data_IF_852461596926
#
_entry.id   IF_852461596926
#
_cell.length_a   1.000
_cell.length_b   1.000
_cell.length_c   1.000
_cell.angle_alpha   90.00
_cell.angle_beta   90.00
_cell.angle_gamma   90.00
#
_symmetry.space_group_name_H-M   'P 1'
#
loop_
_entity.id
_entity.type
_entity.pdbx_description
1 polymer ?
#
# COMPACT_ATOMS: atom_id res chain seq x y z
N UNK A 1 4.05 -23.98 -17.41
CA UNK A 1 4.50 -23.20 -16.37
C UNK A 1 3.31 -22.63 -16.15
N UNK A 2 2.50 -22.28 -15.19
CA UNK A 2 1.00 -22.14 -14.80
C UNK A 2 1.98 -20.36 -14.17
N UNK A 3 2.10 -19.49 -14.76
CA UNK A 3 2.03 -18.19 -14.05
C UNK A 3 1.16 -18.19 -12.74
N UNK A 4 1.03 -18.34 -11.91
CA UNK A 4 0.51 -18.24 -10.60
C UNK A 4 0.02 -16.81 -10.31
N UNK A 5 -1.55 -16.89 -10.32
CA UNK A 5 -1.71 -15.47 -10.37
C UNK A 5 -0.87 -14.69 -9.01
N UNK A 6 -0.15 -14.40 -9.72
CA UNK A 6 0.70 -13.46 -8.94
C UNK A 6 0.05 -12.23 -7.92
N UNK A 7 -0.73 -12.21 -6.91
CA UNK A 7 -1.31 -11.48 -6.47
C UNK A 7 -0.26 -10.03 -6.59
N UNK A 8 -0.93 -8.70 -6.52
CA UNK A 8 -0.12 -7.33 -6.79
C UNK A 8 -0.73 -6.56 -5.86
N UNK A 9 -0.13 -5.73 -5.37
CA UNK A 9 -0.21 -4.64 -4.71
C UNK A 9 -0.65 -3.72 -5.23
N UNK A 10 -1.38 -2.81 -5.48
CA UNK A 10 -1.50 -1.47 -6.34
C UNK A 10 -1.92 -0.13 -4.97
N UNK A 11 -1.48 0.68 -5.06
CA UNK A 11 -1.02 1.83 -4.47
C UNK A 11 -1.53 2.93 -5.09
N UNK A 12 -2.05 3.92 -5.11
CA UNK A 12 -2.46 4.94 -5.63
C UNK A 12 -2.33 6.02 -4.38
N UNK A 13 -1.90 6.98 -4.76
CA UNK A 13 -1.83 8.74 -4.01
C UNK A 13 -2.01 9.54 -5.30
N UNK A 14 -3.33 10.33 -4.87
CA UNK A 14 -3.50 11.18 -5.73
C UNK A 14 -3.76 12.67 -4.49
N UNK A 15 -2.58 13.35 -5.04
CA UNK A 15 -2.28 14.51 -4.70
C UNK A 15 -3.18 15.69 -4.52
N UNK A 16 -3.61 16.45 -3.53
CA UNK A 16 -4.25 17.54 -4.08
C UNK A 16 -3.34 18.57 -4.69
N UNK A 17 -2.08 18.74 -4.66
CA UNK A 17 -1.24 19.49 -5.69
C UNK A 17 -1.09 18.96 -6.75
N UNK A 18 -2.15 17.93 -7.15
CA UNK A 18 -1.79 17.44 -8.75
C UNK A 18 -0.64 16.71 -8.75
N UNK A 19 -0.24 16.03 -8.05
CA UNK A 19 0.69 14.29 -7.87
C UNK A 19 0.06 13.39 -7.69
N UNK A 20 0.58 12.50 -8.91
CA UNK A 20 -0.14 11.10 -9.04
C UNK A 20 0.68 10.06 -9.04
N UNK A 21 0.47 9.73 -7.79
CA UNK A 21 1.57 8.57 -7.87
C UNK A 21 0.38 6.96 -7.96
N UNK A 22 0.93 6.24 -8.94
CA UNK A 22 0.32 4.92 -9.01
C UNK A 22 1.40 3.51 -8.81
N UNK A 23 1.51 2.78 -8.25
CA UNK A 23 2.15 1.77 -8.08
C UNK A 23 1.43 0.47 -7.78
N UNK A 24 2.34 -0.46 -8.56
CA UNK A 24 1.72 -1.93 -8.68
C UNK A 24 2.78 -2.84 -8.36
N UNK A 25 3.05 -3.29 -7.67
CA UNK A 25 4.03 -4.57 -7.27
C UNK A 25 3.16 -6.10 -6.62
N UNK A 26 4.13 -6.92 -7.12
CA UNK A 26 3.94 -8.48 -6.21
C UNK A 26 4.03 -8.40 -5.22
N UNK A 27 2.80 -9.24 -4.58
CA UNK A 27 3.08 -8.84 -2.76
C UNK A 27 4.29 -9.82 -2.03
N UNK A 28 4.93 -10.63 -3.06
CA UNK A 28 5.69 -11.48 -2.44
C UNK A 28 7.05 -10.23 -2.46
N UNK A 29 7.01 -9.46 -3.45
CA UNK A 29 8.12 -8.30 -3.28
C UNK A 29 7.77 -7.78 -2.10
N UNK A 30 6.41 -7.17 -1.94
CA UNK A 30 6.51 -6.18 -1.23
C UNK A 30 6.41 -6.75 0.47
N UNK A 31 6.08 -8.46 0.60
CA UNK A 31 6.31 -8.95 2.01
C UNK A 31 7.51 -8.47 2.13
N UNK A 32 8.69 -8.92 1.27
CA UNK A 32 10.07 -9.12 1.31
C UNK A 32 10.83 -7.78 1.68
N UNK A 33 10.31 -6.41 1.19
CA UNK A 33 10.66 -4.68 1.62
C UNK A 33 10.54 -4.61 3.19
N UNK A 34 8.83 -4.94 3.01
CA UNK A 34 8.34 -4.63 4.58
C UNK A 34 9.39 -5.66 5.70
N UNK A 35 9.79 -6.70 5.35
CA UNK A 35 10.59 -7.34 6.46
C UNK A 35 11.96 -7.13 6.16
N UNK A 36 11.98 -6.22 5.46
CA UNK A 36 13.89 -5.57 5.19
C UNK A 36 13.49 -4.35 5.99
N UNK A 37 12.46 -3.24 6.56
CA UNK A 37 12.08 -2.48 6.93
C UNK A 37 12.70 -1.58 5.29
N UNK A 38 12.10 -1.51 4.17
CA UNK A 38 12.41 -0.51 3.08
C UNK A 38 11.71 -0.26 2.68
N UNK A 39 9.88 -1.03 3.04
CA UNK A 39 8.95 -0.03 2.02
C UNK A 39 9.08 0.93 3.06
N UNK A 40 8.96 2.65 2.68
CA UNK A 40 8.78 3.60 3.03
C UNK A 40 7.84 4.55 1.83
N UNK A 41 7.12 4.25 1.56
CA UNK A 41 5.63 5.13 1.07
C UNK A 41 5.37 6.23 1.28
N UNK A 42 5.68 5.89 2.61
CA UNK A 42 5.00 7.02 3.58
C UNK A 42 5.96 8.13 3.63
N UNK A 43 6.99 8.39 3.31
CA UNK A 43 7.62 9.47 3.40
C UNK A 43 7.06 10.93 3.60
N UNK A 44 6.70 11.68 4.73
CA UNK A 44 5.83 13.15 4.75
C UNK A 44 4.76 12.62 5.39
N UNK A 45 3.99 11.37 5.85
CA UNK A 45 2.70 11.14 6.41
C UNK A 45 3.01 11.05 7.88
N UNK A 46 3.86 11.56 8.28
CA UNK A 46 3.82 11.27 9.78
C UNK A 46 3.45 11.95 10.60
N UNK A 47 2.55 13.44 10.45
CA UNK A 47 1.49 14.28 10.86
C UNK A 47 0.44 13.56 11.63
N UNK A 48 -0.39 12.79 10.48
CA UNK A 48 -1.63 12.24 10.83
C UNK A 48 -1.95 10.76 10.68
N UNK A 49 -1.21 9.75 10.30
CA UNK A 49 -1.21 8.49 10.42
C UNK A 49 -0.03 7.28 10.54
N UNK A 50 -0.26 7.15 11.41
CA UNK A 50 0.79 5.59 11.96
C UNK A 50 1.01 4.63 10.61
N UNK A 51 1.98 5.17 9.79
CA UNK A 51 2.45 4.33 8.67
C UNK A 51 2.51 3.04 8.99
N UNK A 52 3.25 2.95 10.36
CA UNK A 52 3.30 1.59 10.92
C UNK A 52 2.10 0.85 11.29
N UNK A 53 1.33 0.83 11.76
CA UNK A 53 -0.12 0.44 11.48
C UNK A 53 -0.49 -0.09 10.14
N UNK A 54 -0.60 1.32 9.44
CA UNK A 54 -0.91 0.75 8.04
C UNK A 54 -0.49 -0.27 7.65
N UNK A 55 1.27 -0.09 7.75
CA UNK A 55 1.98 -1.69 7.32
C UNK A 55 1.65 -2.69 8.14
N UNK A 56 1.04 -2.82 9.24
CA UNK A 56 0.60 -3.50 10.04
C UNK A 56 -0.64 -4.40 9.31
N UNK A 57 -1.45 -3.94 8.70
CA UNK A 57 -2.92 -4.26 8.20
C UNK A 57 -2.63 -4.15 7.01
N UNK A 58 -1.57 -3.95 6.34
CA UNK A 58 -1.29 -4.68 5.27
C UNK A 58 -0.24 -6.46 5.29
N UNK A 59 0.43 -5.87 5.80
CA UNK A 59 0.73 -7.41 6.06
C UNK A 59 -0.09 -8.77 6.62
N UNK A 60 -0.91 -8.46 7.90
CA UNK A 60 -2.40 -9.23 7.88
C UNK A 60 -3.16 -9.74 6.76
N UNK A 61 -3.68 -8.30 5.81
CA UNK A 61 -3.86 -8.82 4.94
C UNK A 61 -3.22 -9.77 3.58
N UNK A 62 -2.54 -9.65 3.20
CA UNK A 62 -1.46 -10.40 2.80
C UNK A 62 -1.11 -12.21 3.53
N UNK A 63 -1.12 -12.00 4.85
CA UNK A 63 -1.17 -13.55 5.88
C UNK A 63 -2.37 -13.82 5.36
N UNK A 64 -3.63 -13.26 5.76
CA UNK A 64 -4.59 -13.76 5.48
C UNK A 64 -5.25 -13.82 3.88
N UNK A 65 -4.52 -14.04 3.43
CA UNK A 65 -4.56 -13.86 1.70
C UNK A 65 -5.85 -13.29 1.01
N UNK A 66 -5.75 -11.75 1.59
CA UNK A 66 -7.15 -11.28 1.63
C UNK A 66 -6.92 -10.24 -0.38
N UNK A 67 -7.73 -10.52 -0.73
CA UNK A 67 -8.05 -9.61 -2.03
C UNK A 67 -9.02 -8.63 -2.26
N UNK A 68 -8.58 -7.59 -2.38
CA UNK A 68 -9.70 -6.23 -2.57
C UNK A 68 -8.85 -4.71 -2.07
N UNK A 69 -9.75 -3.82 -1.82
CA UNK A 69 -9.45 -2.76 -1.77
C UNK A 69 -9.09 -2.79 0.30
N UNK A 70 -8.33 -2.67 0.78
CA UNK A 70 -7.64 -2.92 2.07
C UNK A 70 -7.37 -1.80 2.85
N UNK A 71 -7.18 -0.60 1.80
CA UNK A 71 -7.38 0.35 3.22
C UNK A 71 -7.26 2.16 2.04
N UNK A 72 -8.78 2.99 2.37
CA UNK A 72 -8.74 4.01 1.57
C UNK A 72 -8.53 5.51 2.89
N UNK A 73 -7.52 6.34 2.56
CA UNK A 73 -7.80 7.50 3.42
C UNK A 73 -7.51 8.73 2.56
N UNK A 74 -8.40 9.70 3.23
CA UNK A 74 -8.45 10.90 2.60
C UNK A 74 -7.95 11.87 3.59
N UNK A 75 -6.86 12.53 3.02
CA UNK A 75 -6.28 13.86 4.27
C UNK A 75 -6.74 14.88 4.52
N UNK A 76 -6.70 15.45 5.48
CA UNK A 76 -7.39 16.97 5.39
C UNK A 76 -6.68 17.63 4.49
N UNK A 77 -5.62 17.78 3.59
CA UNK A 77 -5.31 18.53 2.71
C UNK A 77 -5.57 18.38 1.44
N UNK A 78 -6.77 17.15 1.51
CA UNK A 78 -6.99 16.95 0.10
C UNK A 78 -6.48 15.36 -0.70
N UNK A 79 -5.59 15.17 -0.06
CA UNK A 79 -4.68 14.04 -0.26
C UNK A 79 -5.31 12.20 -0.19
N UNK A 80 -5.63 11.80 -1.66
CA UNK A 80 -6.48 10.59 -1.30
C UNK A 80 -5.46 9.49 -1.00
N UNK A 81 -5.80 8.06 -0.92
CA UNK A 81 -4.51 6.90 -0.74
C UNK A 81 -5.35 6.32 -0.19
N UNK A 82 -5.08 4.98 -1.24
CA UNK A 82 -5.70 3.34 -1.64
C UNK A 82 -4.72 2.99 -1.90
N UNK A 83 -4.80 1.57 -1.32
CA UNK A 83 -4.08 0.47 -1.37
C UNK A 83 -5.25 -1.03 -1.72
N UNK A 84 -4.88 -1.46 -2.73
CA UNK A 84 -5.97 -2.79 -3.72
C UNK A 84 -5.02 -4.24 -3.14
N UNK A 85 -5.50 -5.17 -3.37
CA UNK A 85 -4.69 -6.04 -3.18
C UNK A 85 -5.18 -7.02 -3.98
N UNK A 86 -4.85 -7.43 -5.55
CA UNK A 86 -5.47 -7.99 -6.85
C UNK A 86 -4.64 -9.40 -6.89
#
# INVERSE_FOLDING_TARGET
MRLLDEKLLRIRILSHTGDKIHIKLPVGFVKKMIKNNTFDFFYGADDIIDSQKLLDVLIKAFDYDLSGEIAHMERKNGDIIKMIID
#
